data_IF_437635305706
#
_entry.id   IF_437635305706
#
_cell.length_a   1.000
_cell.length_b   1.000
_cell.length_c   1.000
_cell.angle_alpha   90.00
_cell.angle_beta   90.00
_cell.angle_gamma   90.00
#
_symmetry.space_group_name_H-M   'P 1'
#
loop_
_entity.id
_entity.type
_entity.pdbx_description
1 polymer ?
#
# COMPACT_ATOMS: atom_id res chain seq x y z
N UNK A 1 -20.54 -6.51 8.89
CA UNK A 1 -19.43 -6.44 8.57
C UNK A 1 -18.35 -6.66 6.92
N UNK A 2 -18.90 -5.75 6.32
CA UNK A 2 -17.92 -5.52 4.85
C UNK A 2 -16.26 -5.67 5.22
N UNK A 3 -16.17 -6.64 4.24
CA UNK A 3 -14.64 -7.08 4.62
C UNK A 3 -13.70 -5.89 3.89
N UNK A 4 -12.44 -5.32 4.46
CA UNK A 4 -12.04 -4.15 3.84
C UNK A 4 -11.16 -4.63 2.99
N UNK A 5 -11.50 -4.31 1.27
CA UNK A 5 -10.38 -4.95 0.22
C UNK A 5 -9.24 -3.71 -0.46
N UNK A 6 -8.44 -4.87 -0.72
CA UNK A 6 -7.06 -3.94 -0.90
C UNK A 6 -7.22 -2.95 -2.60
N UNK A 7 -7.20 -1.86 -2.12
CA UNK A 7 -6.98 -0.65 -2.95
C UNK A 7 -6.08 -1.02 -4.60
N UNK A 8 -5.55 -1.90 -4.82
CA UNK A 8 -4.35 -2.04 -5.41
C UNK A 8 -5.10 -3.22 -6.42
N UNK A 9 -5.52 -4.32 -5.94
CA UNK A 9 -5.74 -5.57 -6.39
C UNK A 9 -7.77 -5.69 -6.33
N UNK A 10 -8.04 -5.31 -5.58
CA UNK A 10 -9.94 -5.81 -5.24
C UNK A 10 -9.61 -6.96 -4.50
N UNK A 11 -8.56 -7.76 -4.15
CA UNK A 11 -8.43 -8.61 -3.19
C UNK A 11 -9.06 -8.40 -1.61
N UNK A 12 -9.73 -9.70 -0.98
CA UNK A 12 -9.87 -9.60 -0.07
C UNK A 12 -8.51 -9.24 1.11
N UNK A 13 -8.89 -8.05 2.37
CA UNK A 13 -7.51 -8.10 3.21
C UNK A 13 -8.24 -9.26 4.41
N UNK A 14 -6.76 -9.30 5.24
CA UNK A 14 -6.55 -9.50 6.24
C UNK A 14 -6.02 -8.90 7.07
N UNK A 15 -6.03 -8.61 8.20
CA UNK A 15 -5.99 -8.10 9.45
C UNK A 15 -4.30 -7.98 9.73
N UNK A 16 -3.98 -9.31 9.52
CA UNK A 16 -2.34 -9.30 9.78
C UNK A 16 -1.47 -9.16 8.23
N UNK A 17 -2.04 -9.07 7.59
CA UNK A 17 -1.42 -8.65 6.41
C UNK A 17 -2.52 -7.50 5.27
N UNK A 18 -2.64 -6.46 5.91
CA UNK A 18 -2.66 -4.95 6.00
C UNK A 18 -1.73 -3.61 6.03
N UNK A 19 -1.87 -3.04 5.33
CA UNK A 19 -1.27 -1.69 5.88
C UNK A 19 -2.33 -0.44 5.29
N UNK A 20 -1.98 0.67 5.25
CA UNK A 20 -2.24 1.92 4.77
C UNK A 20 -1.84 2.96 3.96
N UNK A 21 -1.81 3.58 3.05
CA UNK A 21 -1.23 4.00 2.25
C UNK A 21 -1.23 5.41 2.80
N UNK A 22 0.35 5.83 2.62
CA UNK A 22 0.00 7.39 4.02
C UNK A 22 0.08 8.42 2.53
N UNK A 23 -0.20 7.95 1.21
CA UNK A 23 -0.53 9.13 0.03
C UNK A 23 -2.15 9.11 0.17
N UNK A 24 -2.69 7.75 -0.63
CA UNK A 24 -4.27 7.98 -0.26
C UNK A 24 -4.91 7.66 0.63
N UNK A 25 -4.40 6.83 1.89
CA UNK A 25 -5.53 6.55 2.55
C UNK A 25 -5.72 5.28 2.77
N UNK A 26 -5.66 4.41 1.82
CA UNK A 26 -6.64 3.45 1.01
C UNK A 26 -5.55 2.17 1.47
N UNK A 27 -6.27 1.54 2.20
CA UNK A 27 -5.92 -0.22 2.46
C UNK A 27 -5.70 -1.23 1.03
N UNK A 28 -4.29 -1.65 1.63
CA UNK A 28 -3.68 -2.53 0.73
C UNK A 28 -2.58 -3.75 1.33
N UNK A 29 -2.62 -4.70 0.56
CA UNK A 29 -1.94 -5.95 0.83
C UNK A 29 -0.33 -5.59 1.06
N UNK A 30 -0.16 -6.05 2.77
CA UNK A 30 1.29 -5.09 3.19
C UNK A 30 1.70 -6.82 3.38
N UNK A 31 2.81 -7.04 3.16
CA UNK A 31 3.67 -8.33 4.17
C UNK A 31 4.96 -7.87 4.96
N UNK A 32 4.43 -7.93 6.49
CA UNK A 32 5.71 -7.55 7.01
C UNK A 32 6.81 -8.82 7.55
N UNK A 33 6.76 -9.88 6.28
CA UNK A 33 7.59 -10.60 7.13
C UNK A 33 8.61 -10.62 5.56
N UNK A 34 9.76 -10.53 5.71
CA UNK A 34 10.86 -10.52 4.57
C UNK A 34 11.01 -11.63 3.74
N UNK A 35 9.65 -12.51 3.69
CA UNK A 35 9.76 -13.70 3.12
C UNK A 35 8.99 -12.93 1.86
N UNK A 36 9.04 -13.94 0.83
CA UNK A 36 8.10 -13.35 -0.66
C UNK A 36 7.09 -13.84 -0.40
N UNK A 37 5.98 -13.05 -0.12
CA UNK A 37 4.57 -13.47 0.01
C UNK A 37 4.15 -12.91 -1.19
N UNK A 38 2.91 -14.03 -2.10
CA UNK A 38 2.67 -13.82 -3.26
C UNK A 38 1.87 -12.59 -3.63
N UNK A 39 1.31 -11.89 -2.52
CA UNK A 39 1.17 -10.80 -2.69
C UNK A 39 1.39 -8.90 -1.66
N UNK A 40 2.52 -8.44 -2.36
CA UNK A 40 2.84 -7.19 -1.96
C UNK A 40 2.46 -6.12 -2.99
N UNK A 41 1.20 -5.69 -2.62
CA UNK A 41 0.51 -4.50 -3.37
C UNK A 41 1.30 -3.16 -2.35
N UNK A 42 2.58 -3.00 -2.22
CA UNK A 42 3.08 -2.08 -1.90
C UNK A 42 4.31 -2.12 -1.42
N UNK A 43 5.09 -0.72 -0.31
CA UNK A 43 5.91 -0.77 -0.11
C UNK A 43 6.63 -0.31 0.94
N UNK A 44 6.98 0.05 1.93
CA UNK A 44 7.77 0.34 3.02
C UNK A 44 9.25 0.75 2.85
N UNK A 45 9.16 2.13 3.55
CA UNK A 45 10.46 2.66 3.81
C UNK A 45 10.73 3.62 4.89
N UNK A 46 12.01 4.15 5.14
CA UNK A 46 12.55 4.85 6.60
C UNK A 46 12.32 6.23 5.94
N UNK A 47 11.27 7.36 6.43
CA UNK A 47 11.33 8.37 6.12
C UNK A 47 13.10 9.18 6.75
N UNK A 48 13.94 8.65 6.14
CA UNK A 48 15.09 9.14 7.14
C UNK A 48 15.28 10.73 7.82
N UNK A 49 14.47 11.78 7.50
CA UNK A 49 14.60 13.23 7.93
C UNK A 49 13.77 12.88 9.11
N UNK A 50 12.64 11.87 9.39
CA UNK A 50 12.03 12.14 10.65
C UNK A 50 11.80 10.71 10.96
N UNK A 51 12.75 9.54 10.46
CA UNK A 51 12.96 8.19 11.24
C UNK A 51 11.96 7.82 11.59
N UNK A 52 10.45 7.96 10.59
CA UNK A 52 9.64 6.98 10.42
C UNK A 52 9.46 6.06 9.47
N UNK A 53 8.56 5.10 9.72
CA UNK A 53 8.16 3.81 8.86
C UNK A 53 7.34 4.61 7.79
N UNK A 54 7.22 4.82 6.38
CA UNK A 54 6.59 5.02 5.67
C UNK A 54 5.98 4.32 4.63
N UNK A 55 4.44 3.68 4.12
CA UNK A 55 4.00 3.07 3.58
C UNK A 55 3.11 3.59 2.49
N UNK A 56 3.62 3.17 1.37
CA UNK A 56 2.70 3.51 -0.22
C UNK A 56 2.51 1.91 -0.94
N UNK A 57 1.07 2.37 -1.33
CA UNK A 57 0.45 1.38 -2.76
C UNK A 57 0.72 1.55 -3.48
N UNK A 58 0.69 0.54 -4.52
CA UNK A 58 1.42 0.69 -5.53
C UNK A 58 0.56 1.44 -6.43
N UNK A 59 -0.21 1.69 -6.88
CA UNK A 59 -1.17 2.78 -7.30
C UNK A 59 -0.48 4.31 -7.04
N UNK A 60 -0.33 4.93 -6.02
CA UNK A 60 0.46 5.95 -5.51
C UNK A 60 2.07 5.76 -5.68
N UNK A 61 2.62 5.11 -5.90
CA UNK A 61 3.99 4.77 -6.42
C UNK A 61 4.03 4.45 -7.99
N UNK A 62 3.11 4.35 -8.98
CA UNK A 62 2.78 4.25 -10.02
C UNK A 62 3.72 2.63 -10.36
N UNK A 63 2.90 1.83 -9.70
CA UNK A 63 3.95 0.55 -10.18
C UNK A 63 2.56 -0.54 -10.33
N UNK A 64 1.45 -0.18 -10.45
CA UNK A 64 0.27 -1.02 -10.41
C UNK A 64 0.25 -1.10 -11.76
N UNK A 65 -0.19 -2.14 -12.31
CA UNK A 65 -0.24 -2.06 -13.98
C UNK A 65 -1.78 -2.32 -14.07
N UNK A 66 -1.82 -0.72 -14.85
CA UNK A 66 -3.25 -0.55 -15.30
C UNK A 66 -4.14 0.86 -14.73
N UNK A 67 -3.47 0.84 -13.73
CA UNK A 67 -4.39 2.03 -12.79
C UNK A 67 -3.34 3.15 -12.51
N UNK A 68 -3.64 4.11 -13.04
CA UNK A 68 -3.39 5.43 -13.19
C UNK A 68 -3.27 6.03 -11.98
N UNK A 69 -2.18 6.16 -11.23
CA UNK A 69 -1.58 7.44 -9.89
C UNK A 69 -2.69 8.44 -10.01
N UNK A 70 -3.29 8.86 -8.99
CA UNK A 70 -4.04 10.15 -9.14
C UNK A 70 -3.79 11.34 -9.12
N UNK A 71 -3.78 11.81 -10.02
CA UNK A 71 -3.84 13.38 -9.93
C UNK A 71 -3.95 14.02 -9.56
N UNK A 72 -2.90 14.65 -8.57
CA UNK A 72 -3.51 15.97 -7.69
C UNK A 72 -2.56 16.07 -5.99
N UNK A 73 -1.94 14.91 -5.56
CA UNK A 73 -1.23 15.13 -4.33
C UNK A 73 0.38 15.45 -4.61
N UNK A 74 0.44 16.67 -4.83
CA UNK A 74 1.00 17.58 -4.72
C UNK A 74 1.72 18.62 -3.59
N UNK A 75 2.28 18.30 -3.23
CA UNK A 75 3.16 19.66 -2.21
C UNK A 75 4.59 19.95 -2.29
#
# INVERSE_FOLDING_TARGET
>A
MDGEVCAVCGGPLRPDTTAYCNGCGQPFHFSHSAGPDEYDCGQAWVHMQFLTLEFGCNVCLGKALGLEPPVGMGH
#
